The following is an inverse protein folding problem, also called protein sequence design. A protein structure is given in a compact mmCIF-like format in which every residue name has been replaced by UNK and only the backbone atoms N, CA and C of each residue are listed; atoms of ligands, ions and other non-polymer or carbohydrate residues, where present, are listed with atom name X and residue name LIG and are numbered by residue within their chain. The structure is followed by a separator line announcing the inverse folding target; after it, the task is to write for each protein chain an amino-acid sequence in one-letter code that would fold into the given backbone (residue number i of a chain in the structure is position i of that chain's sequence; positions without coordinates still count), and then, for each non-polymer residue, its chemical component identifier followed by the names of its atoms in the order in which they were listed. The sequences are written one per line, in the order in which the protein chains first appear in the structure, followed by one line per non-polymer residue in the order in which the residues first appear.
data_IF_027504702619
#
_entry.id   IF_027504702619
#
_cell.length_a   1.000
_cell.length_b   1.000
_cell.length_c   1.000
_cell.angle_alpha   90.00
_cell.angle_beta   90.00
_cell.angle_gamma   90.00
#
_symmetry.space_group_name_H-M   'P 1'
#
loop_
_entity.id
_entity.type
_entity.pdbx_description
1 polymer ?
#
# COMPACT_ATOMS: atom_id res chain seq x y z
N UNK A 1 -23.39 -6.52 -50.12
CA UNK A 1 -22.87 -5.73 -49.39
C UNK A 1 -22.87 -5.11 -47.76
N UNK A 2 -23.94 -6.51 -47.23
CA UNK A 2 -23.65 -6.15 -45.75
C UNK A 2 -22.34 -6.39 -44.77
N UNK A 3 -21.91 -7.17 -45.05
CA UNK A 3 -21.55 -8.54 -44.60
C UNK A 3 -19.64 -7.60 -43.92
N UNK A 4 -18.96 -6.94 -45.02
CA UNK A 4 -17.71 -6.04 -45.01
C UNK A 4 -18.04 -5.05 -43.72
N UNK A 5 -18.81 -4.25 -43.70
CA UNK A 5 -19.57 -3.59 -42.90
C UNK A 5 -19.96 -4.14 -41.50
N UNK A 6 -20.42 -5.51 -41.36
CA UNK A 6 -20.53 -5.88 -40.35
C UNK A 6 -19.05 -6.43 -39.44
N UNK A 7 -18.27 -7.26 -40.04
CA UNK A 7 -17.11 -7.28 -39.86
C UNK A 7 -16.37 -6.59 -39.36
N UNK A 8 -16.21 -5.28 -39.94
CA UNK A 8 -15.66 -3.83 -39.20
C UNK A 8 -16.09 -3.87 -37.89
N UNK A 9 -17.59 -4.12 -37.75
CA UNK A 9 -18.09 -3.55 -36.73
C UNK A 9 -17.89 -4.75 -35.24
N UNK A 10 -17.88 -5.56 -35.40
CA UNK A 10 -17.21 -6.78 -34.78
C UNK A 10 -16.11 -6.52 -34.43
N UNK A 11 -15.24 -6.29 -35.09
CA UNK A 11 -13.58 -6.12 -35.40
C UNK A 11 -13.35 -4.74 -34.18
N UNK A 12 -13.87 -3.91 -34.63
CA UNK A 12 -13.84 -2.51 -33.51
C UNK A 12 -14.34 -2.47 -31.96
N UNK A 13 -15.69 -3.83 -31.79
CA UNK A 13 -16.79 -3.83 -30.57
C UNK A 13 -15.02 -5.05 -29.84
N UNK A 14 -14.96 -5.65 -30.25
CA UNK A 14 -13.86 -6.88 -29.66
C UNK A 14 -12.58 -5.79 -29.09
N UNK A 15 -12.10 -5.03 -30.27
CA UNK A 15 -10.76 -4.18 -29.92
C UNK A 15 -11.28 -3.22 -28.39
N UNK A 16 -12.30 -2.82 -28.28
CA UNK A 16 -13.09 -1.89 -27.42
C UNK A 16 -13.22 -2.66 -25.84
N UNK A 17 -13.51 -3.94 -26.20
CA UNK A 17 -13.83 -4.90 -24.85
C UNK A 17 -12.06 -5.06 -24.67
N UNK A 18 -11.45 -5.65 -25.63
CA UNK A 18 -9.81 -5.92 -25.15
C UNK A 18 -9.51 -4.68 -23.92
N UNK A 19 -9.08 -3.42 -24.90
CA UNK A 19 -8.69 -2.05 -24.30
C UNK A 19 -9.42 -1.69 -23.00
N UNK A 20 -11.28 -2.13 -22.63
CA UNK A 20 -11.87 -1.60 -21.48
C UNK A 20 -11.06 -2.60 -20.29
N UNK A 21 -11.01 -3.80 -20.67
CA UNK A 21 -10.39 -4.81 -19.94
C UNK A 21 -8.62 -4.80 -19.85
N UNK A 22 -8.31 -4.17 -20.47
CA UNK A 22 -6.78 -3.44 -19.82
C UNK A 22 -6.93 -2.44 -18.83
N UNK A 23 -7.81 -1.78 -18.88
CA UNK A 23 -8.47 -0.21 -18.52
C UNK A 23 -8.48 -1.00 -16.99
N UNK A 24 -9.68 -1.65 -17.41
CA UNK A 24 -9.96 -2.38 -15.81
C UNK A 24 -8.17 -2.77 -15.15
N UNK A 25 -7.42 -3.90 -15.92
CA UNK A 25 -6.35 -3.86 -15.42
C UNK A 25 -5.12 -3.06 -14.71
N UNK A 26 -5.72 -2.20 -15.34
CA UNK A 26 -4.45 -1.39 -14.95
C UNK A 26 -4.92 -0.73 -13.55
N UNK A 27 -5.84 -0.15 -13.38
CA UNK A 27 -6.38 0.48 -12.13
C UNK A 27 -6.25 -0.59 -11.39
N UNK A 28 -6.63 -1.69 -11.48
CA UNK A 28 -6.83 -2.53 -10.60
C UNK A 28 -5.13 -2.73 -9.64
N UNK A 29 -4.78 -2.65 -10.82
CA UNK A 29 -2.96 -2.94 -10.57
C UNK A 29 -2.22 -1.71 -9.61
N UNK A 30 -2.78 -0.08 -9.63
CA UNK A 30 -2.57 0.44 -9.04
C UNK A 30 -2.90 0.64 -7.76
N UNK A 31 -4.27 0.06 -7.25
CA UNK A 31 -4.96 -0.10 -6.14
C UNK A 31 -4.25 -0.86 -5.43
N UNK A 32 -3.87 -2.40 -6.12
CA UNK A 32 -2.95 -3.33 -5.42
C UNK A 32 -1.63 -3.08 -5.12
N UNK A 33 -0.48 -1.79 -6.12
CA UNK A 33 1.09 -1.88 -5.50
C UNK A 33 0.78 -0.50 -4.64
N UNK A 34 -0.22 0.28 -4.39
CA UNK A 34 -0.29 1.13 -3.42
C UNK A 34 -0.88 0.64 -2.34
N UNK A 35 -1.85 -0.48 -2.41
CA UNK A 35 -1.60 -1.03 -0.66
C UNK A 35 -1.03 -1.85 -0.43
N UNK A 36 0.18 -2.82 -1.41
CA UNK A 36 1.29 -2.95 -1.01
C UNK A 36 2.48 -2.50 -0.51
N UNK A 37 2.45 -1.61 -0.77
CA UNK A 37 3.37 -0.11 -0.20
C UNK A 37 3.17 0.46 0.68
N UNK A 38 2.09 0.71 1.10
CA UNK A 38 1.38 0.76 2.88
C UNK A 38 1.94 -0.22 3.41
N UNK A 39 1.49 -1.40 3.09
CA UNK A 39 1.86 -2.52 3.81
C UNK A 39 2.89 -2.69 4.58
N UNK A 40 4.35 -2.52 3.54
CA UNK A 40 5.36 -2.74 3.95
C UNK A 40 6.02 -1.32 4.56
N UNK A 41 5.50 0.02 4.13
CA UNK A 41 5.67 0.88 4.82
C UNK A 41 5.61 0.35 6.79
N UNK A 42 4.31 0.37 6.91
CA UNK A 42 3.95 -0.56 8.27
C UNK A 42 4.91 -1.67 8.90
N UNK A 43 5.18 -2.56 8.25
CA UNK A 43 6.09 -3.36 8.35
C UNK A 43 7.41 -2.87 8.78
N UNK A 44 7.89 -2.14 8.13
CA UNK A 44 9.57 -1.98 8.13
C UNK A 44 9.72 -0.67 9.23
N UNK A 45 8.14 0.53 9.09
CA UNK A 45 8.18 1.18 10.75
C UNK A 45 7.92 0.42 11.72
N UNK A 46 7.24 -0.46 11.90
CA UNK A 46 7.44 -1.33 12.94
C UNK A 46 8.67 -1.94 13.59
N UNK A 47 9.16 -2.58 12.56
CA UNK A 47 10.74 -3.44 13.09
C UNK A 47 11.48 -2.27 13.05
N UNK A 48 11.31 -0.72 12.85
CA UNK A 48 12.60 0.31 12.83
C UNK A 48 12.46 0.89 14.15
N UNK A 49 11.21 0.60 14.54
CA UNK A 49 10.72 1.17 16.12
C UNK A 49 11.22 -0.02 17.24
N UNK A 50 10.84 -1.18 16.77
CA UNK A 50 11.26 -2.28 17.94
C UNK A 50 12.94 -2.47 17.55
N UNK A 51 13.37 -2.46 17.11
CA UNK A 51 15.12 -2.45 17.06
C UNK A 51 15.44 -0.91 17.64
N UNK A 52 14.80 0.28 17.72
CA UNK A 52 15.35 1.16 18.42
C UNK A 52 14.97 1.68 19.94
N UNK A 53 13.91 0.49 20.33
CA UNK A 53 13.30 0.74 21.68
C UNK A 53 14.25 0.61 22.99
N UNK A 54 15.69 0.32 22.96
CA UNK A 54 16.64 0.50 23.40
C UNK A 54 16.70 2.20 24.27
N UNK A 55 16.49 3.15 22.93
CA UNK A 55 17.17 4.55 22.84
C UNK A 55 15.37 4.97 23.49
N UNK A 56 14.73 4.11 23.93
CA UNK A 56 12.96 4.72 24.52
C UNK A 56 12.10 5.02 23.33
N UNK A 57 10.80 4.87 23.97
CA UNK A 57 9.81 5.45 23.18
C UNK A 57 9.71 6.48 22.08
N UNK A 58 10.19 7.66 22.76
CA UNK A 58 9.93 8.58 21.41
C UNK A 58 11.07 8.42 20.32
N UNK A 59 12.60 7.79 20.82
CA UNK A 59 13.47 7.77 19.49
C UNK A 59 13.28 6.60 18.70
N UNK A 60 11.82 5.49 19.01
CA UNK A 60 11.77 4.18 18.61
C UNK A 60 10.37 5.05 17.49
N UNK A 61 9.22 5.71 17.78
CA UNK A 61 8.50 6.04 17.25
C UNK A 61 9.01 7.28 15.96
N UNK A 62 9.72 8.10 16.13
CA UNK A 62 10.57 9.00 15.61
C UNK A 62 11.54 8.16 14.38
N UNK A 63 12.00 7.01 14.75
CA UNK A 63 12.55 5.94 13.55
C UNK A 63 11.25 5.57 12.87
N UNK A 64 10.58 4.98 13.38
CA UNK A 64 9.45 4.80 12.76
C UNK A 64 8.51 5.57 11.63
N UNK A 65 8.50 6.92 12.20
CA UNK A 65 8.38 8.27 11.60
C UNK A 65 9.07 8.37 9.86
N UNK A 66 10.50 8.41 10.39
CA UNK A 66 11.77 8.65 9.56
C UNK A 66 11.36 7.37 8.17
N UNK A 67 11.24 6.18 8.65
CA UNK A 67 10.98 5.00 7.47
C UNK A 67 9.67 4.78 7.11
N UNK A 68 8.31 5.00 7.97
CA UNK A 68 7.45 5.20 7.30
C UNK A 68 7.08 6.82 5.83
N UNK A 69 7.68 7.69 6.41
CA UNK A 69 8.26 9.32 5.24
C UNK A 69 8.65 9.04 3.79
N UNK A 70 10.19 8.04 3.84
CA UNK A 70 10.90 7.74 3.19
C UNK A 70 10.09 6.69 2.26
N UNK A 71 9.35 5.81 2.35
CA UNK A 71 8.42 4.84 1.91
C UNK A 71 7.04 5.88 1.23
N UNK A 72 6.80 6.78 0.91
CA UNK A 72 5.93 7.48 1.24
C UNK A 72 4.20 7.72 1.57
N UNK A 73 4.75 7.45 2.69
CA UNK A 73 3.35 7.03 3.85
C UNK A 73 3.85 8.11 4.68
N UNK A 74 2.11 8.31 5.54
CA UNK A 74 2.06 9.04 7.02
C UNK A 74 2.09 8.20 8.04
N UNK A 75 3.07 8.57 9.18
CA UNK A 75 2.65 8.15 10.04
C UNK A 75 1.64 7.90 10.86
N UNK A 76 0.49 7.15 11.19
CA UNK A 76 -0.79 7.68 11.80
C UNK A 76 -1.00 7.62 13.32
N UNK A 77 -0.21 6.37 13.57
CA UNK A 77 -0.09 6.33 15.12
C UNK A 77 1.08 5.10 15.33
N UNK A 78 1.92 5.52 16.66
CA UNK A 78 2.38 4.82 17.04
C UNK A 78 2.44 4.34 18.60
N UNK A 79 2.03 2.74 18.77
CA UNK A 79 2.01 2.43 20.24
C UNK A 79 3.18 1.32 20.63
N UNK A 80 3.70 2.20 21.63
CA UNK A 80 4.28 0.81 22.59
C UNK A 80 4.04 -0.20 23.63
N UNK A 81 3.39 -1.46 23.95
CA UNK A 81 3.32 -2.18 24.66
C UNK A 81 4.57 -2.84 25.32
N UNK A 82 5.28 -2.59 26.06
CA UNK A 82 6.10 -3.32 27.20
C UNK A 82 7.25 -3.67 26.01
N UNK A 83 7.73 -4.45 25.14
CA UNK A 83 8.77 -4.56 23.74
C UNK A 83 7.98 -5.01 22.57
N UNK A 84 6.51 -4.91 22.36
CA UNK A 84 6.06 -5.17 20.94
C UNK A 84 6.11 -3.37 20.52
N UNK A 85 6.14 -3.12 19.63
CA UNK A 85 5.59 -1.79 18.99
C UNK A 85 4.45 -2.27 17.64
N UNK A 86 3.52 -1.47 18.07
CA UNK A 86 2.14 -0.91 17.08
C UNK A 86 2.31 -0.23 15.97
N UNK A 87 2.22 -0.04 14.96
CA UNK A 87 1.91 1.45 13.83
C UNK A 87 0.88 1.07 12.96
N UNK A 88 0.52 2.20 12.79
CA UNK A 88 -0.43 2.52 11.70
C UNK A 88 -0.17 3.69 10.45
N UNK A 89 -0.02 3.29 9.48
CA UNK A 89 0.58 3.74 8.37
C UNK A 89 -0.67 4.16 7.12
N UNK A 90 -0.95 5.75 6.94
CA UNK A 90 -1.72 5.76 5.99
C UNK A 90 -0.78 5.82 4.55
N UNK A 91 -1.07 5.82 3.53
CA UNK A 91 -0.51 5.96 2.20
C UNK A 91 -1.02 7.44 1.59
N UNK A 92 -0.24 8.03 1.01
CA UNK A 92 -0.44 9.74 0.46
C UNK A 92 -1.16 9.45 -0.94
N UNK A 93 -0.73 8.29 -1.86
CA UNK A 93 -1.29 7.99 -2.74
C UNK A 93 -2.81 7.63 -2.98
N UNK A 94 -3.88 8.72 -3.33
CA UNK A 94 -5.24 8.54 -3.42
C UNK A 94 -5.41 7.48 -4.93
N UNK A 95 -6.34 6.63 -4.65
CA UNK A 95 -6.32 5.31 -5.51
C UNK A 95 -8.33 5.98 -5.74
N UNK A 96 -8.70 5.35 -6.69
CA UNK A 96 -10.11 4.91 -6.97
C UNK A 96 -10.77 4.77 -5.74
N UNK A 97 -10.56 3.80 -4.77
CA UNK A 97 -10.91 3.23 -3.36
C UNK A 97 -10.10 4.72 -2.32
N UNK A 98 -9.97 5.43 -2.52
CA UNK A 98 -9.15 6.46 -1.76
C UNK A 98 -7.96 5.57 -1.05
N UNK A 99 -7.52 6.61 -0.14
CA UNK A 99 -5.88 6.37 0.48
C UNK A 99 -5.79 5.11 1.23
N UNK A 100 -5.08 3.82 0.78
CA UNK A 100 -4.59 3.24 1.57
C UNK A 100 -4.63 3.29 3.32
N UNK A 101 -4.62 2.27 3.91
CA UNK A 101 -3.82 2.26 5.09
C UNK A 101 -3.42 0.66 6.02
N UNK A 102 -2.37 0.90 6.17
CA UNK A 102 -1.84 -0.66 7.13
C UNK A 102 -1.71 -0.04 8.52
N UNK A 103 -2.13 -1.66 8.96
CA UNK A 103 -1.16 -2.13 10.58
C UNK A 103 -0.46 -2.91 10.30
N UNK A 104 0.68 -2.87 11.46
CA UNK A 104 2.02 -3.22 11.90
C UNK A 104 2.08 -3.60 13.11
N UNK A 105 2.62 -4.67 13.68
CA UNK A 105 3.27 -5.15 14.99
C UNK A 105 4.31 -6.09 14.66
N UNK A 106 5.68 -5.22 15.60
CA UNK A 106 6.79 -5.93 15.88
C UNK A 106 7.67 -5.60 17.07
N UNK A 107 7.39 -7.32 17.63
CA UNK A 107 8.29 -7.38 19.08
C UNK A 107 8.87 -8.56 18.79
N UNK A 108 9.71 -8.87 19.67
CA UNK A 108 10.82 -9.79 20.25
C UNK A 108 9.88 -11.58 19.98
N UNK A 109 10.93 -11.99 19.06
CA UNK A 109 10.17 -13.37 19.09
C UNK A 109 9.80 -14.63 20.18
N UNK A 110 9.27 -15.11 20.13
CA UNK A 110 8.84 -15.23 21.68
C UNK A 110 9.29 -17.55 21.42
N UNK A 111 10.18 -17.48 23.21
CA UNK A 111 11.45 -18.32 22.79
C UNK A 111 10.65 -19.77 22.78
#
# INVERSE_FOLDING_TARGET
MGDRGSASVVAVAVAAVWFGLVAVGVHVGEVVVARHRVGAAADLGALAAAGQLVGGVAHACDRAEWVVERMGGRLASCHVEGWEVSVHVIGEAVTVLGAPSARARAGPAEP
#
